data_IF_381030611062
#
_entry.id   IF_381030611062
#
_cell.length_a   1.000
_cell.length_b   1.000
_cell.length_c   1.000
_cell.angle_alpha   90.00
_cell.angle_beta   90.00
_cell.angle_gamma   90.00
#
_symmetry.space_group_name_H-M   'P 1'
#
loop_
_entity.id
_entity.type
_entity.pdbx_description
1 polymer ?
#
# COMPACT_ATOMS: atom_id res chain seq x y z
N UNK A 1 -58.10 -27.86 -6.31
CA UNK A 1 -56.82 -28.35 -5.77
C UNK A 1 -56.50 -26.88 -4.90
N UNK A 2 -55.42 -26.73 -3.72
CA UNK A 2 -55.44 -26.18 -3.12
C UNK A 2 -54.14 -25.60 -3.37
N UNK A 3 -53.73 -24.25 -3.43
CA UNK A 3 -52.42 -23.76 -3.45
C UNK A 3 -51.84 -23.49 -2.36
N UNK A 4 -51.10 -23.75 -1.95
CA UNK A 4 -50.18 -23.45 -0.24
C UNK A 4 -49.07 -21.57 -0.65
N UNK A 5 -49.43 -20.99 0.17
CA UNK A 5 -49.00 -19.88 0.15
C UNK A 5 -47.82 -20.36 1.44
N UNK A 6 -46.74 -19.77 0.43
CA UNK A 6 -45.66 -19.64 1.84
C UNK A 6 -45.77 -18.14 2.43
N UNK A 7 -45.29 -17.93 3.61
CA UNK A 7 -44.84 -17.09 4.43
C UNK A 7 -43.63 -16.49 4.36
N UNK A 8 -43.47 -15.59 3.88
CA UNK A 8 -42.62 -14.29 3.77
C UNK A 8 -41.86 -13.62 5.06
N UNK A 9 -41.03 -14.55 5.51
CA UNK A 9 -40.03 -13.91 6.85
C UNK A 9 -39.75 -12.41 6.55
N UNK A 10 -40.42 -11.63 7.20
CA UNK A 10 -39.51 -10.48 7.66
C UNK A 10 -38.11 -10.07 8.48
N UNK A 11 -37.33 -10.00 7.69
CA UNK A 11 -36.06 -9.81 8.19
C UNK A 11 -36.66 -8.39 8.81
N UNK A 12 -36.17 -8.09 10.42
CA UNK A 12 -36.04 -7.19 10.90
C UNK A 12 -35.02 -5.74 10.71
N UNK A 13 -35.28 -4.86 10.47
CA UNK A 13 -34.14 -3.69 10.37
C UNK A 13 -33.02 -3.74 11.34
N UNK A 14 -31.68 -3.82 11.15
CA UNK A 14 -30.87 -3.76 11.66
C UNK A 14 -30.31 -2.54 11.44
N UNK A 15 -30.26 -1.48 12.42
CA UNK A 15 -30.05 0.10 12.33
C UNK A 15 -28.87 -0.28 12.14
N UNK A 16 -27.98 0.52 11.30
CA UNK A 16 -26.75 0.91 10.72
C UNK A 16 -26.54 1.86 12.25
N UNK A 17 -25.36 2.17 12.84
CA UNK A 17 -24.65 3.23 13.56
C UNK A 17 -24.22 4.19 12.80
N UNK A 18 -24.18 5.52 13.27
CA UNK A 18 -24.37 6.49 12.88
C UNK A 18 -22.99 6.93 12.13
N UNK A 19 -22.49 6.91 11.11
CA UNK A 19 -21.27 7.42 11.08
C UNK A 19 -21.18 8.64 11.09
N UNK A 20 -20.35 9.06 11.91
CA UNK A 20 -19.70 10.30 12.45
C UNK A 20 -19.01 11.18 10.95
N UNK A 21 -18.79 12.20 10.19
CA UNK A 21 -18.08 12.33 9.56
C UNK A 21 -17.14 13.40 10.65
N UNK A 22 -15.89 13.69 11.20
CA UNK A 22 -15.32 14.34 11.74
C UNK A 22 -15.24 15.57 11.20
N UNK A 23 -15.59 16.40 12.11
CA UNK A 23 -15.78 17.79 11.91
C UNK A 23 -13.85 18.37 12.06
N UNK A 24 -14.13 19.34 10.61
CA UNK A 24 -12.35 19.74 10.04
C UNK A 24 -11.58 20.37 11.52
N UNK A 25 -10.64 20.12 11.47
CA UNK A 25 -9.65 20.86 12.35
C UNK A 25 -9.21 21.93 11.77
N UNK A 26 -9.48 22.98 12.05
CA UNK A 26 -8.96 24.35 11.68
C UNK A 26 -7.57 24.75 11.39
N UNK A 27 -6.66 23.91 11.36
CA UNK A 27 -5.17 24.81 11.44
C UNK A 27 -3.72 23.77 10.19
N UNK A 28 -3.57 24.11 9.31
CA UNK A 28 -2.92 22.89 8.61
C UNK A 28 -3.79 21.81 7.70
N UNK A 29 -4.55 22.44 6.69
CA UNK A 29 -5.36 21.69 6.03
C UNK A 29 -5.30 22.35 4.66
N UNK A 30 -3.55 22.61 4.03
CA UNK A 30 -3.49 23.03 2.23
C UNK A 30 -2.89 21.61 1.66
N UNK A 31 -2.83 20.30 2.13
CA UNK A 31 -2.87 19.26 1.21
C UNK A 31 -4.25 18.52 1.18
N UNK A 32 -4.40 18.99 0.03
CA UNK A 32 -5.44 18.92 -0.69
C UNK A 32 -6.28 17.67 -0.15
N UNK A 33 -7.99 17.24 0.10
CA UNK A 33 -8.11 16.11 0.24
C UNK A 33 -7.86 15.08 -0.01
N UNK A 34 -6.90 14.43 0.14
CA UNK A 34 -6.18 12.76 -0.21
C UNK A 34 -7.72 11.78 0.44
N UNK A 35 -8.17 11.79 -1.02
CA UNK A 35 -8.93 10.27 -0.53
C UNK A 35 -8.05 9.31 0.14
N UNK A 36 -8.50 8.51 1.11
CA UNK A 36 -8.31 7.50 1.93
C UNK A 36 -7.91 6.69 0.85
N UNK A 37 -7.07 6.33 0.44
CA UNK A 37 -7.06 4.66 -0.29
C UNK A 37 -6.41 3.67 0.82
N UNK A 38 -6.87 2.50 0.95
CA UNK A 38 -6.28 1.64 1.80
C UNK A 38 -6.13 0.38 0.71
N UNK A 39 -4.91 -0.08 0.70
CA UNK A 39 -4.69 -1.22 0.36
C UNK A 39 -4.57 -2.04 1.29
N UNK A 40 -5.24 -3.30 1.03
CA UNK A 40 -5.57 -4.37 1.46
C UNK A 40 -5.01 -5.64 0.67
N UNK A 41 -3.94 -6.59 1.79
CA UNK A 41 -3.65 -7.36 1.41
C UNK A 41 -4.41 -8.79 1.81
N UNK A 42 -4.91 -9.60 0.99
CA UNK A 42 -5.18 -11.25 1.52
C UNK A 42 -4.05 -11.61 1.69
N UNK A 43 -3.94 -11.51 3.25
CA UNK A 43 -2.93 -13.25 3.84
C UNK A 43 -3.10 -14.93 3.01
N UNK A 44 -2.23 -14.44 1.90
CA UNK A 44 -1.41 -16.50 1.72
C UNK A 44 -2.39 -17.15 0.75
N UNK A 45 -3.34 -16.27 0.42
CA UNK A 45 -4.78 -16.67 -1.13
C UNK A 45 -4.07 -15.88 -1.85
N UNK A 46 -3.72 -16.62 -2.80
CA UNK A 46 -3.90 -15.75 -4.81
C UNK A 46 -4.59 -14.50 -5.00
N UNK A 47 -4.38 -13.04 -4.37
CA UNK A 47 -5.42 -12.27 -4.21
C UNK A 47 -6.21 -11.90 -5.76
N UNK A 48 -5.26 -11.81 -6.87
CA UNK A 48 -5.74 -11.13 -7.95
C UNK A 48 -6.92 -12.17 -8.17
N UNK A 49 -7.43 -13.45 -7.67
CA UNK A 49 -8.92 -14.83 -7.74
C UNK A 49 -9.55 -13.76 -7.47
N UNK A 50 -9.75 -12.84 -6.26
CA UNK A 50 -10.60 -12.22 -5.16
C UNK A 50 -10.66 -10.86 -6.03
N UNK A 51 -10.25 -10.06 -6.66
CA UNK A 51 -10.26 -8.86 -6.98
C UNK A 51 -11.83 -8.60 -7.36
N UNK A 52 -12.55 -9.11 -8.09
CA UNK A 52 -13.99 -8.66 -8.69
C UNK A 52 -14.64 -8.84 -7.21
N UNK A 53 -14.81 -10.02 -6.67
CA UNK A 53 -15.66 -10.49 -5.59
C UNK A 53 -14.85 -9.10 -4.25
N UNK A 54 -14.02 -8.72 -3.82
CA UNK A 54 -13.28 -8.09 -3.56
C UNK A 54 -14.14 -6.14 -3.39
N UNK A 55 -13.66 -6.20 -4.94
CA UNK A 55 -14.52 -4.59 -5.63
C UNK A 55 -15.89 -4.68 -5.21
N UNK A 56 -16.83 -5.96 -5.64
CA UNK A 56 -18.10 -5.40 -5.49
C UNK A 56 -18.27 -5.45 -3.32
N UNK A 57 -17.99 -5.85 -3.03
CA UNK A 57 -18.48 -5.68 -1.73
C UNK A 57 -17.66 -4.21 -0.90
N UNK A 58 -16.63 -3.53 -1.54
CA UNK A 58 -16.25 -2.49 -0.96
C UNK A 58 -17.42 -1.34 -1.75
N UNK A 59 -16.74 -0.16 -0.24
CA UNK A 59 -17.48 1.35 -0.81
C UNK A 59 -16.80 1.72 -1.94
N UNK A 60 -17.23 2.28 -2.86
CA UNK A 60 -16.62 3.36 -4.37
C UNK A 60 -15.54 4.09 -3.56
N UNK A 61 -15.61 4.48 -2.25
CA UNK A 61 -14.43 5.08 -1.80
C UNK A 61 -13.04 4.45 -1.50
N UNK A 62 -13.28 3.30 -1.47
CA UNK A 62 -12.33 2.21 -1.11
C UNK A 62 -11.29 1.69 -2.79
N UNK A 63 -10.12 2.08 -3.09
CA UNK A 63 -9.22 1.66 -4.31
C UNK A 63 -8.86 0.04 -3.69
N UNK A 64 -9.27 -0.53 -4.92
CA UNK A 64 -8.63 -2.15 -4.80
C UNK A 64 -7.23 -2.30 -5.38
N UNK A 65 -6.49 -2.62 -5.11
CA UNK A 65 -4.67 -2.91 -5.80
C UNK A 65 -4.50 -4.41 -6.01
N UNK A 66 -4.07 -4.85 -7.63
CA UNK A 66 -3.51 -5.68 -7.89
C UNK A 66 -2.01 -5.78 -6.68
N UNK A 67 -1.28 -6.98 -6.41
CA UNK A 67 -0.52 -7.28 -5.38
C UNK A 67 1.43 -7.27 -6.16
N UNK A 68 1.00 -7.43 -7.70
CA UNK A 68 1.89 -7.20 -8.32
C UNK A 68 1.77 -7.31 -9.89
N UNK A 69 2.31 -7.01 -10.86
CA UNK A 69 2.13 -7.17 -12.23
C UNK A 69 3.21 -7.97 -12.81
N UNK A 70 3.30 -8.29 -14.69
CA UNK A 70 4.27 -8.75 -15.21
C UNK A 70 5.04 -7.48 -15.59
N UNK A 71 5.93 -7.34 -16.78
CA UNK A 71 7.33 -6.21 -17.20
C UNK A 71 6.43 -5.92 -18.40
N UNK A 72 5.55 -6.66 -19.49
CA UNK A 72 5.02 -6.09 -20.65
C UNK A 72 4.00 -6.61 -20.98
N UNK A 73 3.99 -6.77 -22.21
CA UNK A 73 1.88 -6.80 -22.67
C UNK A 73 1.98 -8.32 -22.85
N UNK A 74 0.64 -8.83 -22.52
CA UNK A 74 0.00 -10.18 -22.68
C UNK A 74 0.95 -10.89 -23.64
N UNK A 75 0.49 -11.73 -23.95
CA UNK A 75 1.56 -12.88 -24.76
C UNK A 75 1.50 -14.47 -24.30
N UNK A 76 2.33 -15.03 -24.38
CA UNK A 76 2.92 -16.47 -24.28
C UNK A 76 3.84 -16.53 -22.97
N UNK A 77 3.15 -15.78 -21.94
CA UNK A 77 3.66 -15.39 -20.18
C UNK A 77 2.31 -15.87 -18.91
N UNK A 78 2.43 -17.46 -19.31
CA UNK A 78 1.33 -18.15 -18.86
C UNK A 78 1.23 -17.77 -17.21
N UNK A 79 0.26 -17.58 -16.82
CA UNK A 79 0.29 -17.36 -15.79
C UNK A 79 0.25 -15.64 -14.82
N UNK A 80 1.38 -14.58 -16.00
CA UNK A 80 1.55 -13.26 -15.71
C UNK A 80 0.40 -12.88 -16.17
N UNK A 81 0.26 -11.53 -14.35
CA UNK A 81 -0.94 -10.70 -15.00
C UNK A 81 -0.53 -9.11 -15.50
N UNK A 82 -0.94 -9.20 -16.65
CA UNK A 82 0.05 -7.50 -17.05
C UNK A 82 -0.95 -6.11 -16.61
N UNK A 83 -0.52 -5.41 -16.47
CA UNK A 83 -1.11 -3.58 -16.31
C UNK A 83 -1.54 -3.43 -16.94
N UNK A 84 -2.09 -3.73 -18.15
CA UNK A 84 -3.56 -3.48 -19.10
C UNK A 84 -4.96 -4.41 -18.73
N UNK A 85 -3.94 -5.62 -18.22
CA UNK A 85 -4.89 -6.81 -16.99
C UNK A 85 -6.19 -6.01 -16.36
N UNK A 86 -5.13 -5.39 -15.22
CA UNK A 86 -5.52 -4.85 -13.84
C UNK A 86 -6.41 -3.54 -14.43
N UNK A 87 -5.96 -3.11 -15.40
CA UNK A 87 -6.85 -1.79 -15.65
C UNK A 87 -7.96 -2.05 -16.32
N UNK A 88 -8.05 -2.99 -16.99
CA UNK A 88 -9.49 -3.69 -17.58
C UNK A 88 -10.49 -4.31 -16.84
N UNK A 89 -10.04 -4.70 -15.66
CA UNK A 89 -10.89 -5.45 -14.55
C UNK A 89 -11.20 -3.72 -13.83
N UNK A 90 -10.76 -3.01 -14.22
CA UNK A 90 -10.71 -1.80 -13.44
C UNK A 90 -10.55 -1.01 -12.14
N UNK A 91 -9.20 -1.63 -12.03
CA UNK A 91 -8.00 -1.44 -11.13
C UNK A 91 -7.57 -0.33 -11.78
N UNK A 92 -7.05 0.63 -10.31
CA UNK A 92 -6.03 2.22 -10.67
C UNK A 92 -5.20 2.10 -9.73
N UNK A 93 -4.85 0.82 -8.96
CA UNK A 93 -3.82 0.58 -8.23
C UNK A 93 -2.96 -0.76 -8.45
N UNK A 94 -1.59 -0.97 -8.10
CA UNK A 94 -0.68 -2.57 -8.39
C UNK A 94 0.38 -2.06 -7.14
N UNK A 95 0.94 -3.01 -6.44
CA UNK A 95 1.50 -3.01 -5.53
C UNK A 95 2.98 -3.63 -6.32
N UNK A 96 4.11 -2.74 -6.30
CA UNK A 96 5.39 -3.34 -6.52
C UNK A 96 6.21 -3.40 -5.60
N UNK A 97 7.64 -4.29 -5.92
CA UNK A 97 8.85 -4.55 -4.82
C UNK A 97 8.73 -4.87 -3.51
N UNK A 98 7.27 -5.72 -3.26
CA UNK A 98 7.21 -6.21 -2.16
C UNK A 98 8.33 -7.08 -1.70
N UNK A 99 8.44 -7.12 -0.05
CA UNK A 99 9.91 -8.03 0.03
C UNK A 99 9.54 -9.33 -0.30
N UNK A 100 8.86 -9.89 -0.47
CA UNK A 100 8.04 -11.47 -1.28
C UNK A 100 8.88 -11.63 -2.52
N UNK A 101 8.34 -10.42 -3.51
CA UNK A 101 8.18 -10.77 -4.61
C UNK A 101 9.97 -10.51 -4.88
N UNK A 102 10.71 -9.57 -4.26
CA UNK A 102 12.42 -9.54 -4.19
C UNK A 102 13.09 -10.42 -3.59
N UNK A 103 12.67 -11.54 -2.63
CA UNK A 103 13.84 -12.12 -1.90
C UNK A 103 12.71 -13.35 -1.98
N UNK A 104 11.50 -13.64 -1.94
CA UNK A 104 10.91 -14.81 -1.45
C UNK A 104 10.18 -15.70 -2.53
N UNK A 105 9.94 -15.11 -3.16
CA UNK A 105 9.08 -16.14 -4.43
C UNK A 105 9.95 -15.78 -6.45
N UNK A 106 10.39 -17.33 -6.34
CA UNK A 106 11.01 -17.74 -7.37
C UNK A 106 12.30 -16.90 -7.07
N UNK A 107 12.87 -16.52 -8.34
CA UNK A 107 14.35 -15.94 -8.68
C UNK A 107 13.85 -14.79 -7.61
N UNK A 108 13.57 -14.22 -7.04
CA UNK A 108 13.42 -12.59 -6.63
C UNK A 108 13.18 -11.84 -8.04
N UNK A 109 12.32 -10.40 -7.36
CA UNK A 109 13.00 -9.21 -8.69
C UNK A 109 14.07 -8.43 -7.84
N UNK A 110 14.87 -7.86 -8.64
CA UNK A 110 16.11 -6.68 -8.51
C UNK A 110 15.40 -5.27 -8.73
N UNK A 111 16.27 -4.88 -8.33
CA UNK A 111 15.78 -3.43 -8.41
C UNK A 111 14.86 -2.86 -10.12
N UNK A 112 16.26 -3.33 -10.86
CA UNK A 112 15.77 -2.92 -12.50
C UNK A 112 14.45 -3.72 -12.55
N UNK A 113 14.28 -4.95 -12.41
CA UNK A 113 12.97 -5.54 -12.75
C UNK A 113 11.79 -4.62 -11.86
N UNK A 114 11.99 -4.28 -11.09
CA UNK A 114 10.67 -3.53 -10.06
C UNK A 114 10.31 -2.14 -10.40
N UNK A 115 11.77 -0.91 -11.19
CA UNK A 115 11.20 -0.44 -11.34
C UNK A 115 11.04 -0.21 -12.81
N UNK A 116 11.31 -1.22 -13.82
CA UNK A 116 10.92 -1.54 -15.23
C UNK A 116 9.10 -1.99 -14.54
N UNK A 117 8.60 -2.61 -14.01
CA UNK A 117 7.45 -2.64 -13.60
C UNK A 117 6.82 -1.41 -13.38
N UNK A 118 7.40 -0.92 -12.41
CA UNK A 118 6.69 0.70 -12.11
C UNK A 118 6.38 1.41 -13.35
N UNK A 119 7.82 1.26 -14.18
CA UNK A 119 7.43 2.14 -15.69
C UNK A 119 6.61 1.81 -16.22
N UNK A 120 6.36 0.35 -16.45
CA UNK A 120 5.14 0.12 -17.21
C UNK A 120 3.92 0.11 -16.82
N UNK A 121 3.73 0.18 -15.73
CA UNK A 121 2.21 0.08 -14.90
C UNK A 121 1.91 1.44 -15.07
N UNK A 122 3.02 2.81 -14.60
CA UNK A 122 3.14 3.95 -15.10
C UNK A 122 2.11 4.37 -16.51
N UNK A 123 2.94 3.75 -17.50
CA UNK A 123 3.17 4.14 -18.91
C UNK A 123 1.10 3.27 -19.36
N UNK A 124 0.90 2.08 -18.60
CA UNK A 124 -0.40 1.78 -18.71
C UNK A 124 -1.65 2.68 -17.87
N UNK A 125 -1.39 3.82 -17.43
CA UNK A 125 -2.30 4.17 -16.47
C UNK A 125 -2.40 4.07 -15.24
N UNK A 126 -1.83 3.25 -14.34
CA UNK A 126 -1.72 2.36 -13.40
C UNK A 126 -1.07 3.79 -12.03
N UNK A 127 -1.67 3.77 -11.00
CA UNK A 127 -0.73 4.24 -9.84
C UNK A 127 -0.20 3.07 -8.96
N UNK A 128 1.20 3.21 -8.56
CA UNK A 128 1.71 2.38 -8.22
C UNK A 128 2.16 2.36 -6.50
N UNK A 129 2.11 1.66 -5.48
CA UNK A 129 2.64 1.54 -4.05
C UNK A 129 4.09 0.49 -4.58
N UNK A 130 4.87 1.44 -4.66
CA UNK A 130 6.33 0.55 -4.33
C UNK A 130 6.95 0.68 -3.30
N UNK A 131 7.54 -0.68 -2.98
CA UNK A 131 8.04 -1.22 -1.42
C UNK A 131 9.46 -1.28 -1.60
N UNK A 132 9.75 -0.46 -0.54
CA UNK A 132 11.50 -0.08 -0.24
C UNK A 132 11.76 -0.53 0.87
N UNK A 133 12.90 -1.20 1.62
CA UNK A 133 13.71 -1.67 2.65
C UNK A 133 14.44 -2.92 2.44
N UNK A 134 15.06 -2.81 3.88
CA UNK A 134 16.54 -3.24 4.17
C UNK A 134 16.40 -4.75 4.86
N UNK A 135 17.58 -5.63 4.72
CA UNK A 135 17.56 -6.79 5.20
C UNK A 135 18.31 -6.58 6.53
N UNK A 136 18.06 -7.70 7.34
CA UNK A 136 18.40 -7.44 8.25
C UNK A 136 19.78 -7.30 8.90
N UNK A 137 20.74 -7.82 7.80
CA UNK A 137 22.67 -7.95 7.77
C UNK A 137 22.76 -6.46 7.28
N UNK A 138 21.68 -6.00 6.45
CA UNK A 138 22.40 -4.60 6.11
C UNK A 138 21.60 -3.31 7.20
N UNK A 139 20.57 -3.57 8.00
CA UNK A 139 20.03 -3.00 9.04
C UNK A 139 21.07 -3.05 10.56
N UNK A 140 22.00 -4.03 10.22
CA UNK A 140 22.71 -4.50 11.37
C UNK A 140 24.28 -3.67 11.25
N UNK A 141 24.61 -3.36 9.71
CA UNK A 141 25.93 -2.94 9.38
C UNK A 141 25.61 -1.83 9.09
N UNK A 142 24.64 -0.95 9.45
CA UNK A 142 24.03 0.55 9.24
C UNK A 142 23.73 0.91 7.84
N UNK A 143 23.58 0.02 6.43
CA UNK A 143 23.20 0.56 5.58
C UNK A 143 21.96 0.55 5.17
N UNK A 144 21.11 0.37 5.73
CA UNK A 144 19.63 1.10 5.48
C UNK A 144 19.71 1.66 4.82
N UNK A 145 19.80 3.50 4.57
CA UNK A 145 19.82 4.23 4.11
C UNK A 145 20.61 4.32 2.31
N UNK A 146 21.84 3.54 2.46
CA UNK A 146 22.13 3.21 1.10
C UNK A 146 21.24 2.26 0.47
N UNK A 147 20.54 1.08 0.98
CA UNK A 147 20.19 0.23 0.18
C UNK A 147 18.52 0.71 -0.29
N UNK A 148 17.90 1.70 0.45
CA UNK A 148 16.78 1.89 -0.13
C UNK A 148 16.67 3.28 -1.16
N UNK A 149 18.16 3.98 -0.88
CA UNK A 149 18.82 4.79 -1.83
C UNK A 149 18.74 4.52 -3.21
N UNK A 150 19.33 3.18 -3.11
CA UNK A 150 19.62 2.50 -4.70
C UNK A 150 18.24 1.95 -4.88
N UNK A 151 17.09 1.38 -4.30
CA UNK A 151 16.01 1.20 -4.80
C UNK A 151 15.36 1.92 -5.56
N UNK A 152 15.51 3.62 -4.61
CA UNK A 152 14.67 4.86 -5.20
C UNK A 152 15.70 5.24 -6.04
N UNK A 153 16.72 5.12 -6.38
CA UNK A 153 17.77 5.49 -7.52
C UNK A 153 17.19 4.49 -9.01
N UNK A 154 16.42 3.49 -8.69
CA UNK A 154 16.29 2.82 -9.88
C UNK A 154 15.16 3.42 -10.49
N UNK A 155 14.26 3.59 -9.84
CA UNK A 155 13.14 4.27 -10.39
C UNK A 155 13.35 5.44 -10.94
N UNK A 156 14.27 6.21 -11.08
CA UNK A 156 14.78 8.02 -11.60
C UNK A 156 15.64 7.31 -12.40
N UNK A 157 16.28 6.10 -12.95
CA UNK A 157 17.47 5.41 -13.70
C UNK A 157 15.91 5.04 -14.83
N UNK A 158 15.28 3.89 -14.43
CA UNK A 158 13.68 3.61 -15.54
C UNK A 158 13.23 4.99 -15.87
N UNK A 159 13.07 5.84 -15.70
CA UNK A 159 12.51 7.14 -15.72
C UNK A 159 10.80 7.39 -15.62
N UNK A 160 10.88 6.47 -14.06
CA UNK A 160 9.37 6.47 -13.58
C UNK A 160 9.35 8.19 -12.95
N UNK A 161 8.04 8.71 -13.13
CA UNK A 161 7.85 9.96 -12.59
C UNK A 161 5.99 9.74 -11.55
N UNK A 162 5.84 10.64 -11.21
CA UNK A 162 4.16 10.61 -10.20
C UNK A 162 4.69 10.64 -8.67
N UNK A 163 6.04 10.74 -8.35
CA UNK A 163 5.93 11.59 -7.36
C UNK A 163 5.29 12.45 -6.53
N UNK A 164 4.33 12.18 -5.28
CA UNK A 164 3.60 13.27 -5.02
C UNK A 164 1.81 13.31 -6.18
N UNK A 165 1.78 12.11 -6.87
CA UNK A 165 0.57 12.27 -7.74
C UNK A 165 0.10 10.61 -8.08
N UNK A 166 0.78 9.72 -8.23
CA UNK A 166 0.80 8.29 -9.09
C UNK A 166 1.32 7.33 -7.84
N UNK A 167 2.58 7.79 -7.72
CA UNK A 167 3.72 6.87 -7.02
C UNK A 167 3.61 7.31 -5.25
N UNK A 168 3.22 6.24 -4.62
CA UNK A 168 3.52 5.79 -3.40
C UNK A 168 4.58 5.19 -2.57
N UNK A 169 5.19 5.66 -1.58
CA UNK A 169 5.86 4.74 -1.49
C UNK A 169 6.06 3.76 0.11
N UNK A 170 5.98 3.10 0.05
CA UNK A 170 6.27 1.89 1.25
C UNK A 170 7.35 1.13 1.71
N UNK A 171 7.60 1.67 2.89
CA UNK A 171 8.58 1.14 3.97
C UNK A 171 8.69 0.12 4.35
N UNK A 172 9.47 -0.83 4.22
CA UNK A 172 9.66 -2.75 4.62
C UNK A 172 10.91 -2.84 5.60
N UNK A 173 10.95 -2.30 6.70
CA UNK A 173 12.05 -3.24 7.36
C UNK A 173 11.80 -4.80 7.40
N UNK A 174 12.58 -5.20 6.33
CA UNK A 174 12.09 -6.58 5.73
C UNK A 174 12.67 -7.35 7.12
N UNK A 175 13.44 -7.36 7.94
CA UNK A 175 13.66 -7.96 9.46
C UNK A 175 12.70 -7.84 10.69
N UNK A 176 11.92 -6.53 10.41
CA UNK A 176 10.64 -6.49 11.20
C UNK A 176 9.41 -7.38 10.21
N UNK A 177 9.21 -8.26 9.22
CA UNK A 177 7.85 -8.83 8.79
C UNK A 177 8.49 -10.13 8.76
N UNK A 178 7.35 -10.79 9.33
CA UNK A 178 6.60 -12.34 9.83
C UNK A 178 8.22 -12.84 11.13
N UNK A 179 8.92 -12.28 11.38
CA UNK A 179 9.96 -12.54 12.30
C UNK A 179 9.68 -12.40 14.09
N UNK A 180 8.25 -11.69 14.06
CA UNK A 180 8.18 -11.61 15.40
C UNK A 180 8.98 -10.46 16.18
N UNK A 181 9.72 -9.37 15.46
CA UNK A 181 10.04 -8.13 15.95
C UNK A 181 9.79 -7.44 15.22
N UNK A 182 9.65 -5.86 15.55
CA UNK A 182 8.73 -4.98 15.11
C UNK A 182 9.74 -3.46 15.42
N UNK A 183 9.77 -2.74 14.19
CA UNK A 183 10.67 -1.62 13.77
C UNK A 183 9.88 -0.75 15.40
N UNK A 184 10.56 0.43 16.13
CA UNK A 184 9.96 1.46 16.82
C UNK A 184 9.11 2.31 16.00
N UNK A 185 8.42 3.32 16.74
CA UNK A 185 8.12 4.28 15.69
C UNK A 185 9.23 5.27 15.19
N UNK A 186 10.04 5.46 16.35
CA UNK A 186 11.39 6.31 15.95
C UNK A 186 12.09 5.73 14.69
N UNK A 187 12.72 4.39 14.86
CA UNK A 187 12.73 4.03 13.60
C UNK A 187 11.96 3.65 12.25
N UNK A 188 10.86 3.84 12.28
CA UNK A 188 9.78 4.14 11.18
C UNK A 188 9.86 5.78 11.11
N UNK A 189 10.18 6.48 11.61
CA UNK A 189 10.01 7.93 11.98
C UNK A 189 11.76 8.60 10.84
N UNK A 190 12.81 7.82 11.05
CA UNK A 190 14.12 7.66 10.74
C UNK A 190 14.16 7.63 9.18
N UNK A 191 13.61 6.45 9.12
CA UNK A 191 13.77 5.86 7.56
C UNK A 191 12.67 6.58 6.60
N UNK A 192 11.24 7.16 7.14
CA UNK A 192 10.79 8.24 6.39
C UNK A 192 10.87 9.50 6.30
N UNK A 193 11.53 9.84 7.20
CA UNK A 193 12.76 11.21 7.01
C UNK A 193 13.34 11.25 6.17
N UNK A 194 14.39 9.83 5.90
CA UNK A 194 15.08 10.08 4.88
C UNK A 194 14.60 9.75 3.19
N UNK A 195 13.43 9.15 3.71
CA UNK A 195 13.11 8.85 2.19
C UNK A 195 12.71 10.28 1.28
N UNK A 196 11.85 10.94 2.43
CA UNK A 196 11.26 12.50 2.22
C UNK A 196 12.22 13.27 1.60
N UNK A 197 13.33 13.43 2.79
CA UNK A 197 14.83 13.93 2.29
C UNK A 197 15.32 13.40 1.06
N UNK A 198 15.81 12.14 0.42
CA UNK A 198 15.74 11.88 -0.42
C UNK A 198 15.19 12.34 -1.73
N UNK A 199 13.57 12.16 -1.89
CA UNK A 199 12.95 12.53 -2.92
C UNK A 199 13.00 14.01 -3.23
N UNK A 200 13.41 14.90 -2.01
CA UNK A 200 13.50 16.47 -2.36
C UNK A 200 14.88 17.21 -3.02
N UNK A 201 15.68 15.81 -2.60
CA UNK A 201 17.40 16.03 -3.24
C UNK A 201 17.29 15.56 -4.66
N UNK A 202 16.67 14.56 -5.31
CA UNK A 202 16.93 13.84 -6.20
C UNK A 202 15.73 13.74 -7.14
N UNK A 203 14.19 14.51 -6.88
CA UNK A 203 13.19 15.05 -7.42
C UNK A 203 12.69 16.50 -7.21
N UNK A 204 12.36 16.61 -6.58
CA UNK A 204 12.03 17.89 -6.06
C UNK A 204 10.97 18.03 -4.54
N UNK A 205 11.28 19.36 -4.10
CA UNK A 205 10.40 19.63 -2.79
C UNK A 205 8.86 19.46 -2.48
N UNK A 206 8.35 19.80 -3.90
CA UNK A 206 7.17 19.51 -3.60
C UNK A 206 6.73 18.19 -4.23
N UNK A 207 7.81 17.52 -4.46
CA UNK A 207 7.18 15.99 -4.74
C UNK A 207 7.21 15.41 -3.66
N UNK A 208 8.22 15.38 -3.11
CA UNK A 208 8.68 15.18 -1.71
C UNK A 208 7.22 15.57 -0.72
N UNK A 209 7.05 16.40 -0.55
CA UNK A 209 5.91 17.32 0.20
C UNK A 209 4.35 16.62 -0.03
N UNK A 210 4.69 16.15 -1.53
CA UNK A 210 3.20 15.53 -1.51
C UNK A 210 2.88 14.14 -1.85
N UNK A 211 4.67 13.10 -1.72
CA UNK A 211 4.49 11.74 -1.83
C UNK A 211 4.23 11.27 -0.26
N UNK A 212 3.42 10.08 -0.35
CA UNK A 212 3.24 9.55 0.97
C UNK A 212 4.05 8.51 0.79
N UNK A 213 4.59 7.96 1.98
CA UNK A 213 4.94 7.22 2.94
C UNK A 213 4.37 6.59 3.82
N UNK A 214 4.17 5.42 3.32
CA UNK A 214 3.64 4.61 4.43
C UNK A 214 4.91 3.55 4.77
N UNK A 215 4.14 3.34 6.52
CA UNK A 215 5.02 1.98 6.84
C UNK A 215 4.13 0.84 6.23
N UNK A 216 5.59 -0.21 6.09
CA UNK A 216 4.86 -1.54 5.55
C UNK A 216 5.64 -2.73 6.97
N UNK A 217 5.94 -2.46 7.85
CA UNK A 217 6.47 -3.33 9.00
C UNK A 217 5.26 -4.00 9.00
N UNK A 218 5.57 -4.95 10.97
CA UNK A 218 4.51 -5.11 11.62
C UNK A 218 3.89 -4.13 12.11
N UNK A 219 2.76 -3.56 11.55
CA UNK A 219 1.44 -2.71 11.61
C UNK A 219 0.36 -3.55 12.48
N UNK A 220 -0.29 -3.70 13.52
CA UNK A 220 -1.01 -4.54 14.32
C UNK A 220 -2.03 -2.98 15.21
N UNK A 221 -3.18 -3.40 15.36
CA UNK A 221 -4.11 -3.22 16.26
C UNK A 221 -3.51 -1.88 17.54
N UNK A 222 -2.44 -2.56 18.28
CA UNK A 222 -1.47 -2.01 19.23
C UNK A 222 -0.58 -1.20 19.18
N UNK A 223 -0.04 -0.80 18.07
CA UNK A 223 1.16 -0.19 17.49
C UNK A 223 0.45 0.97 16.56
N UNK A 224 -0.47 0.86 15.53
CA UNK A 224 -1.02 1.58 14.84
C UNK A 224 -1.15 2.75 14.92
N UNK A 225 -1.72 3.35 16.56
CA UNK A 225 -1.59 4.78 16.77
C UNK A 225 -0.55 5.08 17.25
N UNK A 226 1.15 4.80 17.91
CA UNK A 226 1.90 5.37 17.62
C UNK A 226 2.53 5.69 16.43
N UNK A 227 2.97 4.72 15.44
CA UNK A 227 3.44 4.88 13.81
C UNK A 227 2.52 6.12 13.61
N UNK A 228 1.41 6.18 13.65
CA UNK A 228 0.51 7.27 12.96
C UNK A 228 0.65 8.42 13.39
N UNK A 229 1.23 8.77 15.10
CA UNK A 229 1.45 10.02 15.08
C UNK A 229 2.90 10.42 14.92
N UNK A 230 4.09 9.64 14.22
CA UNK A 230 4.77 9.89 13.58
C UNK A 230 4.62 11.21 12.48
N UNK A 231 5.26 12.16 12.14
CA UNK A 231 5.40 12.90 11.44
C UNK A 231 5.47 12.84 9.87
N UNK A 232 6.14 11.92 9.75
CA UNK A 232 6.13 11.29 8.38
C UNK A 232 6.27 10.21 7.88
N UNK A 233 5.23 9.22 8.29
CA UNK A 233 4.30 8.73 8.23
C UNK A 233 2.66 8.74 7.66
N UNK A 234 2.70 8.37 6.82
CA UNK A 234 1.19 9.10 5.65
C UNK A 234 0.65 7.83 5.76
N UNK A 235 1.00 6.85 6.30
CA UNK A 235 -0.10 5.79 6.37
C UNK A 235 0.52 4.28 6.80
N UNK A 236 -0.04 2.79 6.75
CA UNK A 236 0.16 1.94 6.95
C UNK A 236 -0.24 0.76 5.83
N UNK A 237 0.87 0.04 5.37
CA UNK A 237 1.02 -0.98 4.51
C UNK A 237 0.77 -2.41 5.41
N UNK A 238 -0.68 -3.07 5.52
CA UNK A 238 -0.61 -3.73 6.57
C UNK A 238 -1.11 -5.52 5.86
N UNK A 239 -0.18 -6.01 6.31
CA UNK A 239 -0.46 -7.16 5.81
C UNK A 239 -1.31 -8.53 7.16
N UNK A 240 -1.58 -9.23 7.34
CA UNK A 240 -2.21 -10.05 8.27
C UNK A 240 -2.89 -9.48 9.31
N UNK A 241 -2.51 -8.68 9.72
CA UNK A 241 -3.42 -8.03 11.00
C UNK A 241 -5.09 -7.53 9.91
N UNK A 242 -4.69 -7.29 8.64
CA UNK A 242 -5.52 -6.74 7.84
C UNK A 242 -7.27 -8.06 7.39
N UNK A 243 -6.48 -9.14 7.99
CA UNK A 243 -7.64 -10.23 8.17
C UNK A 243 -8.35 -10.25 9.57
N UNK A 244 -8.12 -9.68 10.20
CA UNK A 244 -8.99 -9.43 12.22
C UNK A 244 -9.56 -8.71 12.12
N UNK A 245 -10.59 -8.48 13.08
CA UNK A 245 -11.72 -7.16 13.28
C UNK A 245 -11.00 -6.27 14.00
N UNK A 246 -9.92 -6.32 14.63
CA UNK A 246 -9.00 -5.39 14.67
C UNK A 246 -8.09 -3.95 13.53
N UNK A 247 -8.40 -4.83 12.19
CA UNK A 247 -7.64 -3.93 11.11
C UNK A 247 -8.58 -2.74 11.05
N UNK A 248 -9.97 -2.47 12.02
CA UNK A 248 -10.59 -1.15 11.81
C UNK A 248 -9.73 -0.17 12.85
N UNK A 249 -8.98 -0.38 14.02
CA UNK A 249 -8.26 0.28 14.45
C UNK A 249 -7.48 0.79 14.12
N UNK A 250 -6.80 0.04 13.06
CA UNK A 250 -5.62 0.56 12.34
C UNK A 250 -6.24 1.73 11.36
N UNK A 251 -7.01 2.08 10.42
CA UNK A 251 -7.88 2.34 10.10
C UNK A 251 -7.83 3.82 10.65
N UNK A 252 -8.33 3.64 11.76
CA UNK A 252 -8.56 5.05 12.93
C UNK A 252 -7.65 5.28 13.18
N UNK A 253 -6.83 4.85 13.20
CA UNK A 253 -5.02 5.13 13.76
C UNK A 253 -4.90 6.80 13.53
N UNK A 254 -5.28 7.09 11.70
CA UNK A 254 -5.07 8.23 11.12
C UNK A 254 -6.22 9.37 11.09
N UNK A 255 -6.79 9.34 12.10
CA UNK A 255 -8.34 9.61 11.86
C UNK A 255 -7.83 11.31 12.57
N UNK A 256 -7.16 11.58 13.54
CA UNK A 256 -6.78 12.80 13.73
C UNK A 256 -6.03 13.33 12.84
N UNK A 257 -5.13 13.06 11.51
CA UNK A 257 -4.34 13.27 10.87
C UNK A 257 -4.36 14.02 9.69
N UNK A 258 -5.18 13.51 9.18
CA UNK A 258 -5.92 14.59 8.32
C UNK A 258 -7.15 15.14 8.26
#
# INVERSE_FOLDING_TARGET
>A
MRARSSPASRLTSAREPPFFLPRRCPSRCSRGALRRRLTQRWGGRRPDLYIDYTKALLRPDFAVSAQNCWTGKGGAFTGQITAEMIKDVGLGWVLIGHSECRHTIGKGEDNAMCAAKVKYAQDAGLNVIFAVGEKKEERVGGTTEAVVAEQMKALLDAGVTGFGEGLVIAYEPVWAIGTGLVATPDQAQEAHVFIRKWIAENVSAEAAEATRIQYGGSAKPGNAAELAAQPDVDGLLIGGASLTPGFIDCINAFKCKF
#
